data_IF_831226444412
#
_entry.id   IF_831226444412
#
_cell.length_a   1.000
_cell.length_b   1.000
_cell.length_c   1.000
_cell.angle_alpha   90.00
_cell.angle_beta   90.00
_cell.angle_gamma   90.00
#
_symmetry.space_group_name_H-M   'P 1'
#
loop_
_entity.id
_entity.type
_entity.pdbx_description
1 polymer ?
#
# COMPACT_ATOMS: atom_id res chain seq x y z
N UNK A 1 -5.55 54.96 30.37
CA UNK A 1 -4.38 54.59 29.25
C UNK A 1 -3.40 53.95 28.56
N UNK A 2 -3.29 52.55 29.53
CA UNK A 2 -2.45 51.47 29.64
C UNK A 2 -3.25 50.40 28.92
N UNK A 3 -4.99 50.19 29.37
CA UNK A 3 -5.17 48.90 28.99
C UNK A 3 -5.50 48.96 27.22
N UNK A 4 -6.23 50.18 26.57
CA UNK A 4 -5.66 49.84 24.80
C UNK A 4 -4.35 49.31 24.11
N UNK A 5 -3.49 49.57 25.03
CA UNK A 5 -1.88 49.46 24.68
C UNK A 5 -1.62 48.24 25.05
N UNK A 6 -2.33 47.63 26.06
CA UNK A 6 -1.74 46.06 26.46
C UNK A 6 -2.63 44.97 25.98
N UNK A 7 -4.21 45.47 25.38
CA UNK A 7 -4.51 44.69 25.31
C UNK A 7 -4.38 44.36 22.89
N UNK A 8 -3.24 45.51 22.16
CA UNK A 8 -2.89 45.44 21.78
C UNK A 8 -1.44 44.01 21.60
N UNK A 9 -0.56 44.44 22.78
CA UNK A 9 0.58 43.64 23.29
C UNK A 9 -0.11 42.10 22.96
N UNK A 10 -1.27 41.98 23.96
CA UNK A 10 -1.32 40.56 24.15
C UNK A 10 -1.84 40.05 22.27
N UNK A 11 -2.66 40.57 21.92
CA UNK A 11 -2.72 40.49 20.61
C UNK A 11 -1.58 39.86 19.38
N UNK A 12 -0.59 40.83 19.74
CA UNK A 12 0.38 40.73 18.92
C UNK A 12 1.08 39.30 19.32
N UNK A 13 1.59 39.17 20.56
CA UNK A 13 1.78 37.96 21.29
C UNK A 13 1.51 36.53 21.01
N UNK A 14 -0.17 36.85 20.60
CA UNK A 14 -1.01 35.66 20.16
C UNK A 14 -1.08 35.52 18.59
N UNK A 15 -1.39 36.67 18.25
CA UNK A 15 -1.01 36.51 16.51
C UNK A 15 0.33 35.94 16.27
N UNK A 16 1.19 36.35 16.44
CA UNK A 16 2.61 36.13 15.56
C UNK A 16 2.59 34.51 15.74
N UNK A 17 2.47 33.91 16.51
CA UNK A 17 3.13 32.46 16.57
C UNK A 17 1.22 31.65 15.97
N UNK A 18 0.29 31.86 15.86
CA UNK A 18 -0.50 31.72 15.21
C UNK A 18 -0.38 31.41 13.35
N UNK A 19 0.32 32.86 13.07
CA UNK A 19 0.48 33.40 12.04
C UNK A 19 1.44 32.28 11.26
N UNK A 20 2.53 32.41 12.14
CA UNK A 20 3.85 31.65 12.02
C UNK A 20 3.11 30.27 11.83
N UNK A 21 2.47 29.58 12.92
CA UNK A 21 2.37 27.95 12.95
C UNK A 21 1.51 27.99 11.45
N UNK A 22 0.49 28.42 11.11
CA UNK A 22 -0.69 28.32 9.93
C UNK A 22 0.45 28.42 8.89
N UNK A 23 1.30 29.44 8.75
CA UNK A 23 2.03 29.68 7.57
C UNK A 23 3.30 28.48 6.98
N UNK A 24 3.34 28.00 8.75
CA UNK A 24 4.87 26.94 8.24
C UNK A 24 3.81 25.52 8.57
N UNK A 25 2.66 25.23 8.52
CA UNK A 25 2.17 23.71 9.14
C UNK A 25 1.70 23.16 7.25
N UNK A 26 1.59 24.61 6.62
CA UNK A 26 0.92 23.97 5.19
C UNK A 26 2.51 23.41 4.64
N UNK A 27 1.39 22.04 4.49
CA UNK A 27 2.97 20.97 3.51
C UNK A 27 2.75 21.31 2.02
N UNK A 28 3.23 21.13 0.96
CA UNK A 28 3.00 21.31 -0.40
C UNK A 28 1.82 19.99 -0.55
N UNK A 29 0.91 20.32 -1.48
CA UNK A 29 0.22 18.99 -1.73
C UNK A 29 0.81 18.05 -2.36
N UNK A 30 1.11 17.02 -2.39
CA UNK A 30 1.46 15.82 -3.18
C UNK A 30 1.82 16.38 -5.14
N UNK A 31 2.70 16.51 -5.38
CA UNK A 31 2.18 16.52 -7.11
C UNK A 31 1.73 15.45 -7.46
N UNK A 32 1.05 15.53 -8.62
CA UNK A 32 0.44 14.37 -9.37
C UNK A 32 1.59 13.52 -10.09
N UNK A 33 1.97 12.46 -9.41
CA UNK A 33 3.08 11.82 -10.16
C UNK A 33 2.36 11.39 -11.03
N UNK A 34 3.07 11.98 -12.70
CA UNK A 34 2.44 11.19 -13.95
C UNK A 34 3.30 10.47 -13.98
N UNK A 35 2.64 8.71 -14.16
CA UNK A 35 4.07 7.49 -14.42
C UNK A 35 3.81 7.49 -15.70
N UNK A 36 5.36 8.37 -15.78
CA UNK A 36 5.44 7.54 -17.41
C UNK A 36 5.31 6.54 -17.70
N UNK A 37 4.65 5.61 -17.55
CA UNK A 37 4.34 4.31 -17.90
C UNK A 37 4.08 4.56 -19.51
N UNK A 38 4.89 3.81 -20.45
CA UNK A 38 4.56 3.52 -21.75
C UNK A 38 3.05 2.73 -22.02
N UNK A 39 2.13 2.91 -22.55
CA UNK A 39 1.00 2.57 -22.59
C UNK A 39 0.98 0.61 -22.84
N UNK A 40 2.10 0.02 -23.08
CA UNK A 40 2.55 -0.80 -23.70
C UNK A 40 3.21 -1.64 -22.35
N UNK A 41 3.54 -1.08 -21.02
CA UNK A 41 3.82 -1.86 -19.98
C UNK A 41 3.72 -2.96 -20.01
N UNK A 42 1.96 -3.55 -19.92
CA UNK A 42 1.46 -4.55 -19.35
C UNK A 42 1.39 -5.75 -20.34
N UNK A 43 2.07 -6.75 -20.32
CA UNK A 43 1.93 -7.91 -21.30
C UNK A 43 0.89 -9.00 -20.71
N UNK A 44 -0.21 -8.72 -21.23
CA UNK A 44 -1.62 -9.62 -21.60
C UNK A 44 -1.34 -10.55 -21.70
N UNK A 45 -0.63 -11.24 -22.67
CA UNK A 45 -0.04 -12.55 -22.94
C UNK A 45 0.21 -12.78 -22.04
N UNK A 46 1.28 -12.99 -21.34
CA UNK A 46 1.96 -13.11 -19.88
C UNK A 46 1.14 -13.35 -18.54
N UNK A 47 0.15 -11.97 -18.75
CA UNK A 47 -0.89 -11.99 -17.57
C UNK A 47 -2.15 -13.10 -18.17
N UNK A 48 -2.59 -13.55 -18.98
CA UNK A 48 -3.37 -14.22 -19.47
C UNK A 48 -2.49 -16.12 -19.33
N UNK A 49 -1.45 -16.14 -19.24
CA UNK A 49 -0.74 -17.29 -19.20
C UNK A 49 -0.78 -17.77 -17.53
N UNK A 50 -0.43 -16.57 -17.42
CA UNK A 50 -0.30 -16.98 -15.62
C UNK A 50 -1.88 -17.55 -14.79
N UNK A 51 -2.86 -16.76 -15.23
CA UNK A 51 -4.30 -16.75 -14.83
C UNK A 51 -4.78 -18.51 -15.40
N UNK A 52 -4.21 -19.05 -16.70
CA UNK A 52 -4.72 -20.29 -17.08
C UNK A 52 -3.48 -21.03 -16.53
N UNK A 53 -2.64 -21.02 -15.92
CA UNK A 53 -1.79 -21.32 -14.87
C UNK A 53 -2.77 -21.61 -13.24
N UNK A 54 -2.77 -21.30 -12.96
CA UNK A 54 -3.93 -20.95 -11.51
C UNK A 54 -5.40 -21.54 -11.78
N UNK A 55 -6.41 -21.26 -12.83
CA UNK A 55 -7.15 -22.20 -13.49
C UNK A 55 -7.09 -23.76 -13.14
N UNK A 56 -6.04 -23.90 -14.07
CA UNK A 56 -5.68 -25.67 -13.56
C UNK A 56 -5.62 -26.08 -12.20
N UNK A 57 -5.19 -24.86 -11.29
CA UNK A 57 -5.07 -25.41 -9.96
C UNK A 57 -6.59 -26.24 -9.47
N UNK A 58 -6.98 -27.16 -8.98
CA UNK A 58 -8.02 -28.13 -8.89
C UNK A 58 -8.61 -27.25 -7.12
N UNK A 59 -9.80 -26.71 -6.76
CA UNK A 59 -10.03 -26.79 -5.35
C UNK A 59 -8.97 -25.03 -5.16
N UNK A 60 -9.58 -24.31 -4.83
CA UNK A 60 -8.66 -22.93 -4.62
C UNK A 60 -9.33 -22.81 -3.20
N UNK A 61 -10.38 -23.57 -2.27
CA UNK A 61 -11.14 -22.86 -0.99
C UNK A 61 -10.20 -22.46 -0.34
N UNK A 62 -10.17 -22.04 0.52
CA UNK A 62 -9.67 -21.88 1.81
C UNK A 62 -8.77 -22.58 2.65
N UNK A 63 -7.52 -22.83 2.96
CA UNK A 63 -6.95 -24.06 3.71
C UNK A 63 -6.57 -25.44 3.08
N UNK A 64 -7.61 -25.23 1.39
CA UNK A 64 -7.43 -26.31 0.76
C UNK A 64 -6.05 -26.22 0.41
N UNK A 65 -5.50 -28.20 -0.20
CA UNK A 65 -4.43 -27.81 -0.63
C UNK A 65 -4.05 -27.00 -2.13
N UNK A 66 -5.23 -26.76 -3.00
CA UNK A 66 -5.21 -26.44 -4.05
C UNK A 66 -5.02 -24.82 -3.22
N UNK A 67 -5.37 -24.07 -2.38
CA UNK A 67 -4.93 -22.90 -2.28
C UNK A 67 -3.70 -22.89 -1.57
N UNK A 68 -2.63 -24.12 -0.98
CA UNK A 68 -1.59 -24.06 -0.72
C UNK A 68 -0.75 -24.01 -2.05
N UNK A 69 -1.08 -24.82 -3.28
CA UNK A 69 -0.78 -24.41 -4.22
C UNK A 69 -0.30 -23.12 -5.03
N UNK A 70 -1.63 -22.36 -5.46
CA UNK A 70 -1.85 -21.05 -5.59
C UNK A 70 -0.97 -19.86 -5.18
N UNK A 71 -1.09 -20.50 -3.57
CA UNK A 71 -0.27 -19.24 -2.58
C UNK A 71 1.49 -19.55 -3.07
N UNK A 72 2.14 -20.58 -3.53
CA UNK A 72 3.11 -20.95 -4.26
C UNK A 72 3.29 -20.50 -5.31
N UNK A 73 2.51 -20.92 -6.20
CA UNK A 73 2.62 -20.26 -7.46
C UNK A 73 2.83 -18.12 -7.05
N UNK A 74 2.03 -17.84 -7.17
CA UNK A 74 2.22 -16.14 -6.49
C UNK A 74 3.46 -16.36 -6.22
N UNK A 75 3.96 -17.10 -5.00
CA UNK A 75 5.06 -16.10 -4.22
C UNK A 75 5.87 -16.73 -5.34
N UNK A 76 5.93 -17.60 -5.96
CA UNK A 76 7.23 -17.97 -7.50
C UNK A 76 7.20 -16.78 -7.95
N UNK A 77 5.97 -16.87 -8.50
CA UNK A 77 5.98 -15.41 -9.54
C UNK A 77 6.41 -14.23 -9.01
N UNK A 78 6.17 -13.98 -8.13
CA UNK A 78 6.49 -12.47 -6.99
C UNK A 78 8.09 -12.67 -6.98
N UNK A 79 8.81 -13.60 -6.41
CA UNK A 79 10.24 -13.91 -6.43
C UNK A 79 11.01 -13.84 -7.77
N UNK A 80 10.32 -14.52 -9.36
CA UNK A 80 10.68 -14.35 -9.85
C UNK A 80 10.74 -12.62 -11.00
N UNK A 81 10.05 -12.28 -10.30
CA UNK A 81 10.11 -10.38 -10.78
C UNK A 81 10.57 -9.50 -9.86
N UNK A 82 11.53 -10.34 -9.22
CA UNK A 82 12.74 -9.87 -8.25
C UNK A 82 11.69 -8.97 -7.45
N UNK A 83 10.94 -9.38 -6.71
CA UNK A 83 10.28 -8.68 -5.54
C UNK A 83 10.76 -9.70 -4.14
N UNK A 84 10.62 -8.79 -3.27
CA UNK A 84 11.11 -9.18 -1.50
C UNK A 84 9.72 -9.71 -1.19
N UNK A 85 9.70 -10.80 -0.94
CA UNK A 85 8.66 -12.10 -0.91
C UNK A 85 8.54 -12.25 0.31
N UNK A 86 7.04 -12.20 1.28
CA UNK A 86 6.85 -13.04 2.87
C UNK A 86 5.77 -13.40 2.57
N UNK A 87 5.90 -14.54 3.05
CA UNK A 87 4.80 -15.71 2.91
C UNK A 87 4.42 -16.11 4.62
N UNK A 88 2.66 -15.53 4.42
CA UNK A 88 2.76 -15.80 6.24
C UNK A 88 1.42 -16.63 6.14
N UNK A 89 1.13 -17.86 7.11
CA UNK A 89 0.10 -18.31 7.26
C UNK A 89 -0.44 -18.13 8.55
N UNK A 90 -1.90 -18.26 8.71
CA UNK A 90 -2.69 -17.75 10.03
C UNK A 90 -3.82 -18.44 9.80
N UNK A 91 -4.30 -18.82 11.03
CA UNK A 91 -5.50 -19.25 11.08
C UNK A 91 -6.64 -17.73 11.00
N UNK A 92 -7.65 -18.26 10.11
CA UNK A 92 -8.82 -16.56 9.42
C UNK A 92 -9.74 -17.23 9.27
N UNK A 93 -11.12 -16.35 10.03
CA UNK A 93 -12.47 -16.64 9.87
C UNK A 93 -12.52 -16.91 8.31
N UNK A 94 -12.94 -17.86 7.83
CA UNK A 94 -13.82 -17.88 6.34
C UNK A 94 -14.94 -18.09 5.77
N UNK A 95 -15.28 -18.49 4.73
CA UNK A 95 -17.43 -18.81 4.70
C UNK A 95 -16.95 -20.16 4.85
N UNK A 96 -16.21 -20.63 5.07
CA UNK A 96 -16.10 -22.14 5.50
C UNK A 96 -15.44 -22.56 6.97
N UNK A 97 -15.70 -21.57 7.86
CA UNK A 97 -15.47 -21.39 9.09
C UNK A 97 -13.56 -21.39 9.55
N UNK A 98 -13.26 -21.73 10.41
CA UNK A 98 -11.71 -21.18 10.71
C UNK A 98 -11.22 -21.88 10.06
N UNK A 99 -10.21 -21.55 8.88
CA UNK A 99 -8.84 -22.26 8.32
C UNK A 99 -7.66 -21.80 8.19
N UNK A 100 -6.85 -22.37 7.88
CA UNK A 100 -5.35 -22.04 8.01
C UNK A 100 -5.28 -21.61 6.23
N UNK A 101 -5.21 -20.37 6.35
CA UNK A 101 -4.85 -19.55 4.83
C UNK A 101 -3.32 -19.14 5.07
N UNK A 102 -3.01 -19.07 3.80
CA UNK A 102 -1.67 -18.41 3.19
C UNK A 102 -1.73 -17.26 2.65
N UNK A 103 -1.35 -15.94 3.41
CA UNK A 103 -1.32 -14.68 2.81
C UNK A 103 0.03 -14.41 2.20
N UNK A 104 0.31 -14.19 0.48
CA UNK A 104 1.78 -13.93 0.02
C UNK A 104 1.61 -12.27 -0.29
N UNK A 105 2.51 -11.73 0.31
CA UNK A 105 2.70 -10.35 -0.01
C UNK A 105 4.36 -10.19 -0.40
N UNK A 106 4.13 -9.08 -1.56
CA UNK A 106 5.29 -8.54 -2.24
C UNK A 106 5.96 -7.08 -2.16
N UNK A 107 7.13 -6.79 -1.47
CA UNK A 107 7.09 -5.51 -1.78
C UNK A 107 8.52 -5.02 -2.86
N UNK A 108 7.96 -4.28 -3.51
CA UNK A 108 9.03 -3.57 -4.35
C UNK A 108 9.90 -2.11 -3.40
N UNK A 109 11.49 -2.23 -2.96
CA UNK A 109 11.53 -0.99 -2.29
C UNK A 109 11.67 0.40 -3.16
N UNK A 110 11.22 1.36 -2.99
CA UNK A 110 11.30 2.57 -3.56
C UNK A 110 12.30 3.22 -2.63
N UNK A 111 12.46 4.94 -3.54
CA UNK A 111 13.00 5.58 -3.25
C UNK A 111 12.52 6.92 -1.79
N UNK A 112 11.51 6.33 -1.33
CA UNK A 112 10.78 7.28 -0.41
C UNK A 112 10.19 5.80 0.56
N UNK A 113 9.68 6.41 1.85
CA UNK A 113 9.02 5.59 2.80
C UNK A 113 7.36 5.44 2.33
N UNK A 114 7.18 5.94 1.24
CA UNK A 114 5.58 6.41 0.56
C UNK A 114 5.37 5.01 0.37
N UNK A 115 3.90 4.10 0.36
CA UNK A 115 3.91 2.97 -0.15
C UNK A 115 2.31 3.15 -0.83
N UNK A 116 2.42 2.41 -2.08
CA UNK A 116 1.41 1.69 -2.83
C UNK A 116 0.66 0.39 -2.46
N UNK A 117 -0.15 0.04 -2.00
CA UNK A 117 -0.58 -1.09 -1.75
C UNK A 117 -1.90 -1.51 -3.02
N UNK A 118 -1.33 -2.58 -3.59
CA UNK A 118 -2.17 -3.15 -4.63
C UNK A 118 -3.03 -4.63 -4.79
#
# INVERSE_FOLDING_TARGET
MLEGRLHRVVLLFVMIPVFTIGAFSLRPSPEARTVALAPDAFDSQAAMADLKSLRAIPNRSPGSVGDQQAAEFVATRFRAAGLKVTVQRSQTATIEGDRSTTTVRAVRTGFSQAKVVL
#
